data_IF_420713897619
#
_entry.id   IF_420713897619
#
_cell.length_a   1.000
_cell.length_b   1.000
_cell.length_c   1.000
_cell.angle_alpha   90.00
_cell.angle_beta   90.00
_cell.angle_gamma   90.00
#
_symmetry.space_group_name_H-M   'P 1'
#
loop_
_entity.id
_entity.type
_entity.pdbx_description
1 polymer ?
#
# COMPACT_ATOMS: atom_id res chain seq x y z
N UNK A 1 5.52 0.18 -29.58
CA UNK A 1 6.45 1.17 -30.03
C UNK A 1 4.95 2.82 -29.80
N UNK A 2 5.87 2.99 -28.22
CA UNK A 2 5.23 3.74 -27.11
C UNK A 2 5.85 5.06 -27.31
N UNK A 3 5.07 5.77 -28.28
CA UNK A 3 5.74 7.33 -27.87
C UNK A 3 5.90 8.42 -27.09
N UNK A 4 6.81 9.14 -27.11
CA UNK A 4 7.20 9.54 -26.40
C UNK A 4 6.05 10.57 -25.10
N UNK A 5 5.04 11.18 -26.30
CA UNK A 5 3.96 11.49 -25.55
C UNK A 5 3.19 11.16 -24.74
N UNK A 6 3.16 9.49 -24.59
CA UNK A 6 2.59 8.38 -24.08
C UNK A 6 2.69 8.29 -22.58
N UNK A 7 4.53 8.90 -22.60
CA UNK A 7 5.60 8.38 -21.34
C UNK A 7 5.27 9.79 -20.52
N UNK A 8 4.92 10.84 -21.35
CA UNK A 8 4.75 12.43 -20.75
C UNK A 8 3.31 12.18 -20.16
N UNK A 9 2.38 11.70 -20.90
CA UNK A 9 1.20 11.76 -20.27
C UNK A 9 0.79 10.83 -18.89
N UNK A 10 1.53 9.81 -19.12
CA UNK A 10 1.72 9.00 -17.96
C UNK A 10 2.43 10.03 -16.48
N UNK A 11 2.89 10.25 -16.28
CA UNK A 11 3.69 11.09 -15.77
C UNK A 11 2.94 12.13 -14.56
N UNK A 12 2.52 12.99 -15.55
CA UNK A 12 0.42 13.94 -15.67
C UNK A 12 -0.52 13.28 -14.72
N UNK A 13 -0.59 11.58 -15.62
CA UNK A 13 -1.37 10.83 -14.82
C UNK A 13 -0.95 10.64 -12.98
N UNK A 14 0.13 10.18 -12.90
CA UNK A 14 0.65 10.17 -11.77
C UNK A 14 0.76 11.38 -10.81
N UNK A 15 1.31 12.54 -11.46
CA UNK A 15 1.21 13.89 -10.46
C UNK A 15 -0.29 14.46 -10.24
N UNK A 16 -1.42 13.80 -11.18
CA UNK A 16 -2.60 14.18 -10.90
C UNK A 16 -3.56 13.35 -9.39
N UNK A 17 -2.76 12.01 -9.69
CA UNK A 17 -2.70 10.95 -8.18
C UNK A 17 -1.73 11.58 -6.81
N UNK A 18 -1.28 12.77 -6.94
CA UNK A 18 -0.83 13.18 -5.93
C UNK A 18 0.74 12.79 -6.14
N UNK A 19 1.37 11.48 -6.70
CA UNK A 19 2.60 11.51 -6.44
C UNK A 19 3.76 12.76 -6.54
N UNK A 20 4.38 12.91 -5.54
CA UNK A 20 5.63 13.72 -5.93
C UNK A 20 6.24 13.01 -6.33
N UNK A 21 7.47 11.70 -5.87
CA UNK A 21 8.06 11.07 -6.05
C UNK A 21 8.17 10.05 -7.74
N UNK A 22 8.95 9.65 -8.33
CA UNK A 22 9.33 8.88 -9.44
C UNK A 22 10.58 8.06 -9.19
N UNK A 23 10.17 6.44 -9.01
CA UNK A 23 11.62 5.90 -9.25
C UNK A 23 11.38 5.15 -10.50
N UNK A 24 12.28 5.33 -10.97
CA UNK A 24 12.83 4.52 -12.29
C UNK A 24 13.50 2.89 -11.66
N UNK A 25 12.91 1.79 -11.73
CA UNK A 25 13.31 0.72 -12.04
C UNK A 25 14.64 0.26 -12.50
N UNK A 26 14.54 0.23 -13.60
CA UNK A 26 15.20 -0.01 -14.84
C UNK A 26 14.97 1.05 -15.93
N UNK A 27 16.14 1.59 -16.20
CA UNK A 27 16.40 2.29 -17.33
C UNK A 27 17.17 1.40 -18.58
N UNK A 28 17.21 0.56 -18.53
CA UNK A 28 18.14 -0.44 -19.47
C UNK A 28 17.84 -1.91 -18.89
N UNK A 29 17.42 -2.76 -20.05
CA UNK A 29 17.18 -4.37 -19.42
C UNK A 29 17.36 -4.78 -20.56
N UNK A 30 17.68 -6.26 -20.42
CA UNK A 30 18.08 -7.20 -21.54
C UNK A 30 19.60 -6.77 -22.47
N UNK A 31 20.04 -5.72 -21.79
CA UNK A 31 21.28 -5.30 -23.04
C UNK A 31 20.91 -4.17 -23.72
N UNK A 32 19.51 -3.24 -23.59
CA UNK A 32 19.00 -2.44 -24.32
C UNK A 32 18.62 -1.41 -23.30
N UNK A 33 19.04 0.15 -23.82
CA UNK A 33 18.60 1.38 -23.15
C UNK A 33 17.50 1.66 -23.42
N UNK A 34 16.51 2.43 -22.74
CA UNK A 34 15.50 3.52 -22.47
C UNK A 34 16.06 5.17 -23.04
N UNK A 35 17.59 5.39 -22.28
CA UNK A 35 17.63 6.47 -22.84
C UNK A 35 19.15 6.55 -24.35
N UNK A 36 19.47 7.48 -24.38
CA UNK A 36 20.44 7.71 -25.28
C UNK A 36 21.54 6.77 -25.11
N UNK A 37 21.96 5.60 -25.08
CA UNK A 37 22.88 5.13 -24.57
C UNK A 37 24.41 4.51 -25.44
N UNK A 38 25.38 5.20 -24.94
CA UNK A 38 26.79 4.56 -26.01
C UNK A 38 27.76 3.46 -25.87
N UNK A 39 27.10 3.35 -24.67
CA UNK A 39 27.33 1.20 -24.22
C UNK A 39 26.38 0.06 -24.41
N UNK A 40 25.31 0.80 -25.13
CA UNK A 40 24.43 -0.59 -25.70
C UNK A 40 23.09 -0.05 -26.73
N UNK A 41 22.96 -0.47 -26.98
CA UNK A 41 21.54 -0.27 -28.49
C UNK A 41 20.49 0.23 -27.62
N UNK A 42 19.47 0.98 -27.99
CA UNK A 42 18.40 1.88 -27.41
C UNK A 42 17.27 0.90 -28.49
N UNK A 43 15.86 1.24 -27.29
CA UNK A 43 14.72 0.31 -27.75
C UNK A 43 13.93 1.14 -28.16
N UNK A 44 13.84 2.58 -28.64
CA UNK A 44 13.34 3.52 -29.55
C UNK A 44 13.93 3.77 -30.85
N UNK A 45 13.50 4.28 -31.71
CA UNK A 45 13.49 4.75 -32.85
C UNK A 45 14.66 5.81 -33.19
N UNK A 46 15.90 5.67 -33.98
CA UNK A 46 16.89 6.70 -34.10
C UNK A 46 15.86 8.55 -34.42
N UNK A 47 16.66 9.11 -33.84
CA UNK A 47 15.86 10.59 -33.96
C UNK A 47 14.37 10.95 -32.92
N UNK A 48 14.15 9.78 -32.68
CA UNK A 48 13.18 10.29 -31.38
C UNK A 48 13.77 10.62 -30.21
N UNK A 49 13.04 11.39 -29.19
CA UNK A 49 13.27 11.88 -28.14
C UNK A 49 12.59 10.27 -26.95
N UNK A 50 13.73 9.50 -26.19
CA UNK A 50 13.74 8.64 -25.52
C UNK A 50 12.53 8.69 -24.30
N UNK A 51 12.49 7.46 -24.11
CA UNK A 51 11.25 7.16 -22.31
C UNK A 51 11.99 8.36 -21.55
N UNK A 52 13.01 7.80 -21.40
CA UNK A 52 13.90 8.66 -20.09
C UNK A 52 13.79 10.13 -20.25
N UNK A 53 13.61 10.54 -21.73
CA UNK A 53 14.00 12.14 -21.87
C UNK A 53 12.80 12.77 -21.39
N UNK A 54 11.92 11.90 -21.92
CA UNK A 54 10.07 12.07 -21.97
C UNK A 54 10.02 11.95 -20.45
N UNK A 55 9.96 10.78 -19.74
CA UNK A 55 9.46 11.06 -18.28
C UNK A 55 10.25 11.99 -17.48
N UNK A 56 11.66 12.41 -17.62
CA UNK A 56 12.42 13.41 -16.47
C UNK A 56 12.21 15.11 -17.40
N UNK A 57 11.78 15.21 -18.43
CA UNK A 57 10.97 17.08 -18.76
C UNK A 57 9.33 16.59 -18.13
N UNK A 58 8.88 15.81 -18.17
CA UNK A 58 7.77 15.58 -17.79
C UNK A 58 7.35 16.34 -16.28
N UNK A 59 8.64 15.45 -15.73
CA UNK A 59 8.65 15.02 -14.12
C UNK A 59 9.09 16.34 -13.83
N UNK A 60 10.20 17.22 -14.58
CA UNK A 60 10.34 18.55 -14.57
C UNK A 60 9.44 19.68 -14.55
N UNK A 61 8.37 19.45 -15.41
CA UNK A 61 7.33 19.92 -15.75
C UNK A 61 6.18 20.23 -14.50
N UNK A 62 6.10 19.08 -13.78
CA UNK A 62 5.27 19.14 -12.75
C UNK A 62 6.01 19.11 -11.72
N UNK A 63 6.93 19.09 -11.48
CA UNK A 63 7.72 19.35 -9.99
C UNK A 63 8.10 18.21 -9.43
N UNK A 64 7.84 17.17 -9.93
CA UNK A 64 8.23 15.72 -9.64
C UNK A 64 9.49 15.41 -9.32
N UNK A 65 10.11 15.00 -8.19
CA UNK A 65 11.24 14.12 -7.92
C UNK A 65 11.35 13.03 -8.44
N UNK A 66 12.79 12.67 -9.18
CA UNK A 66 13.38 11.53 -9.64
C UNK A 66 14.20 10.63 -8.84
N UNK A 67 13.94 9.87 -8.87
CA UNK A 67 15.15 8.87 -8.49
C UNK A 67 15.47 7.88 -9.61
N UNK A 68 16.66 7.93 -9.98
CA UNK A 68 17.21 7.56 -11.60
C UNK A 68 17.90 6.49 -10.97
N UNK A 69 17.75 4.96 -12.11
CA UNK A 69 18.57 3.82 -11.87
C UNK A 69 19.26 3.17 -13.05
N UNK A 70 20.23 2.93 -12.71
CA UNK A 70 21.27 2.17 -13.86
C UNK A 70 20.26 0.43 -14.49
N UNK A 71 18.99 0.37 -13.86
CA UNK A 71 18.38 -1.06 -14.24
C UNK A 71 19.88 -1.60 -13.98
N UNK A 72 18.72 -2.71 -14.69
CA UNK A 72 20.23 -3.91 -15.04
C UNK A 72 21.25 -4.17 -16.22
N UNK A 73 22.35 -4.23 -16.51
CA UNK A 73 23.55 -4.27 -16.94
C UNK A 73 23.25 -5.52 -18.00
N UNK A 74 22.29 -6.36 -17.54
CA UNK A 74 21.87 -7.75 -18.52
C UNK A 74 20.71 -7.76 -18.12
N UNK A 75 20.39 -8.35 -16.85
CA UNK A 75 18.96 -9.39 -16.80
C UNK A 75 18.82 -9.00 -15.36
N UNK A 76 17.47 -9.45 -15.24
CA UNK A 76 17.33 -9.24 -13.41
C UNK A 76 17.71 -9.74 -12.44
N UNK A 77 18.86 -10.89 -12.76
CA UNK A 77 19.28 -11.65 -11.88
C UNK A 77 20.57 -11.58 -12.20
N UNK A 78 21.36 -9.88 -12.60
CA UNK A 78 22.60 -10.08 -12.27
C UNK A 78 23.18 -9.70 -10.93
N UNK A 79 24.17 -10.39 -11.49
CA UNK A 79 24.97 -10.67 -9.37
C UNK A 79 25.28 -9.68 -9.44
N UNK A 80 25.24 -8.58 -8.53
CA UNK A 80 26.47 -7.39 -8.16
C UNK A 80 27.89 -7.99 -6.98
N UNK A 81 27.96 -9.17 -6.83
CA UNK A 81 29.01 -9.69 -6.38
C UNK A 81 29.79 -9.46 -7.47
N UNK A 82 29.71 -10.12 -8.71
CA UNK A 82 30.30 -10.03 -9.67
C UNK A 82 30.99 -8.35 -10.26
N UNK A 83 32.22 -8.21 -9.96
CA UNK A 83 33.01 -6.94 -10.55
C UNK A 83 33.07 -6.45 -11.92
N UNK A 84 32.53 -7.40 -12.53
CA UNK A 84 32.46 -7.32 -14.01
C UNK A 84 30.69 -6.14 -14.45
N UNK A 85 29.57 -7.06 -13.49
CA UNK A 85 28.50 -6.48 -13.33
C UNK A 85 28.63 -4.74 -12.68
N UNK A 86 29.03 -5.05 -11.41
CA UNK A 86 29.44 -3.73 -10.98
C UNK A 86 30.11 -2.78 -11.55
N UNK A 87 31.46 -2.86 -12.76
CA UNK A 87 31.59 -2.34 -13.23
C UNK A 87 31.00 -1.69 -14.78
N UNK A 88 29.68 -2.46 -15.00
CA UNK A 88 29.15 -1.83 -15.85
C UNK A 88 27.93 -1.44 -15.33
N UNK A 89 27.48 -1.16 -14.64
CA UNK A 89 26.85 -0.65 -13.71
C UNK A 89 26.91 0.66 -13.16
N UNK A 90 28.31 0.98 -13.13
CA UNK A 90 29.26 2.18 -12.55
C UNK A 90 29.55 3.10 -14.06
N UNK A 91 29.78 2.30 -15.44
CA UNK A 91 29.84 3.12 -16.58
C UNK A 91 28.41 3.59 -17.16
N UNK A 92 27.50 2.61 -16.60
CA UNK A 92 26.00 3.00 -17.03
C UNK A 92 25.93 4.26 -16.00
N UNK A 93 25.99 4.42 -14.86
CA UNK A 93 25.70 5.35 -13.99
C UNK A 93 26.47 6.78 -14.25
N UNK A 94 27.56 6.57 -14.95
CA UNK A 94 28.59 7.34 -15.88
C UNK A 94 27.77 8.11 -16.57
N UNK A 95 27.46 7.52 -17.82
CA UNK A 95 26.62 7.91 -18.73
C UNK A 95 25.85 8.71 -18.42
N UNK A 96 24.76 8.14 -17.55
CA UNK A 96 23.17 8.63 -17.43
C UNK A 96 23.71 10.11 -16.37
N UNK A 97 24.87 10.44 -15.54
CA UNK A 97 25.32 11.59 -15.11
C UNK A 97 25.46 12.86 -15.80
N UNK A 98 26.43 12.11 -16.60
CA UNK A 98 26.67 12.97 -18.07
C UNK A 98 25.37 13.70 -18.77
N UNK A 99 24.37 13.12 -18.81
CA UNK A 99 23.12 12.98 -19.59
C UNK A 99 22.23 13.66 -18.59
N UNK A 100 21.93 14.15 -17.53
CA UNK A 100 20.57 14.03 -16.11
C UNK A 100 21.30 14.49 -15.21
N UNK A 101 22.90 14.50 -14.88
CA UNK A 101 23.49 14.87 -13.30
C UNK A 101 22.68 16.59 -12.96
N UNK A 102 22.79 17.23 -14.63
CA UNK A 102 21.91 19.06 -14.22
C UNK A 102 20.77 19.00 -14.16
N UNK A 103 19.86 17.76 -14.63
CA UNK A 103 18.32 17.40 -14.59
C UNK A 103 17.85 18.33 -13.70
N UNK A 104 17.02 19.43 -13.12
CA UNK A 104 16.09 19.91 -12.30
C UNK A 104 15.12 18.42 -11.89
N UNK A 105 14.57 17.63 -12.21
CA UNK A 105 14.17 16.72 -11.84
C UNK A 105 14.77 15.42 -11.02
N UNK A 106 15.63 15.34 -11.25
CA UNK A 106 16.70 14.24 -10.68
C UNK A 106 17.02 15.12 -9.10
N UNK A 107 16.57 14.06 -8.83
CA UNK A 107 16.70 14.06 -6.92
C UNK A 107 17.50 13.14 -6.30
N UNK A 108 17.73 11.93 -7.13
CA UNK A 108 18.83 10.49 -6.29
C UNK A 108 19.15 10.02 -7.37
N UNK A 109 19.59 8.52 -7.01
CA UNK A 109 19.92 7.67 -7.60
C UNK A 109 19.49 6.56 -6.42
N UNK A 110 18.23 5.36 -7.39
CA UNK A 110 17.58 3.98 -6.94
C UNK A 110 19.08 3.33 -7.47
N UNK A 111 19.58 2.58 -6.38
CA UNK A 111 20.37 1.55 -6.48
C UNK A 111 19.74 0.11 -6.65
N UNK A 112 19.72 -0.23 -7.95
CA UNK A 112 19.01 -1.70 -8.20
C UNK A 112 19.74 -3.06 -7.31
N UNK A 113 19.89 -2.64 -6.01
CA UNK A 113 20.31 -3.93 -5.25
C UNK A 113 19.06 -4.48 -4.46
N UNK A 114 18.69 -5.23 -5.18
CA UNK A 114 17.33 -6.26 -4.22
C UNK A 114 18.15 -7.46 -3.75
N UNK A 115 18.55 -6.68 -3.25
CA UNK A 115 19.51 -8.32 -1.95
C UNK A 115 18.14 -8.60 -0.64
N UNK A 116 18.35 -9.31 -0.11
CA UNK A 116 17.40 -10.21 0.96
C UNK A 116 18.09 -9.69 2.17
N UNK A 117 17.16 -9.24 3.16
CA UNK A 117 17.61 -8.29 4.46
C UNK A 117 17.96 -10.00 4.90
N UNK A 118 17.23 -11.12 4.91
CA UNK A 118 17.60 -12.11 5.87
C UNK A 118 18.66 -13.19 6.34
N UNK A 119 19.07 -14.03 7.20
CA UNK A 119 18.18 -12.96 8.26
C UNK A 119 19.03 -12.19 8.80
N UNK A 120 20.22 -11.77 8.38
CA UNK A 120 21.01 -10.47 8.34
C UNK A 120 21.10 -9.45 7.10
N UNK A 121 21.59 -8.38 6.84
CA UNK A 121 21.26 -7.89 5.66
C UNK A 121 23.31 -8.43 5.45
N UNK A 122 23.51 -8.86 4.01
CA UNK A 122 24.75 -9.77 3.75
C UNK A 122 25.85 -8.42 3.56
N UNK A 123 27.54 -9.02 4.11
CA UNK A 123 28.52 -8.08 3.28
C UNK A 123 28.53 -8.32 2.58
N UNK A 124 28.33 -8.70 1.57
CA UNK A 124 28.51 -8.40 0.13
C UNK A 124 27.36 -7.48 0.04
N UNK A 125 26.36 -7.29 -0.19
CA UNK A 125 25.46 -6.14 -0.04
C UNK A 125 25.69 -4.63 0.27
N UNK A 126 26.14 -4.52 1.60
CA UNK A 126 26.73 -3.79 2.10
C UNK A 126 27.83 -2.68 1.06
N UNK A 127 28.99 -3.89 0.95
CA UNK A 127 29.93 -3.92 -0.10
C UNK A 127 29.42 -3.58 -1.62
N UNK A 128 28.69 -4.07 -1.97
CA UNK A 128 28.58 -3.61 -3.61
C UNK A 128 27.37 -2.03 -3.36
N UNK A 129 26.57 -2.04 -2.40
CA UNK A 129 25.79 -0.79 -2.38
C UNK A 129 26.78 0.54 -1.90
N UNK A 130 27.71 0.14 -1.29
CA UNK A 130 28.67 1.25 -0.60
C UNK A 130 29.71 1.79 -1.84
N UNK A 131 29.91 0.68 -2.98
CA UNK A 131 30.32 0.89 -4.09
C UNK A 131 29.99 2.21 -5.08
N UNK A 132 28.95 1.73 -5.28
CA UNK A 132 27.88 2.26 -6.11
C UNK A 132 27.38 3.80 -5.05
N UNK A 133 27.20 3.61 -4.06
CA UNK A 133 27.08 5.04 -3.49
C UNK A 133 28.26 6.13 -3.53
N UNK A 134 29.32 5.22 -3.11
CA UNK A 134 30.66 6.01 -3.64
C UNK A 134 30.64 6.92 -5.06
N UNK A 135 30.14 6.15 -6.12
CA UNK A 135 30.42 6.03 -7.59
C UNK A 135 29.28 7.52 -7.71
N UNK A 136 28.35 7.06 -7.35
CA UNK A 136 27.02 8.11 -7.35
C UNK A 136 27.37 9.87 -6.97
N UNK A 137 27.59 9.60 -5.60
CA UNK A 137 28.36 10.60 -4.86
C UNK A 137 29.50 11.26 -5.88
N UNK A 138 30.12 10.53 -6.33
CA UNK A 138 31.41 11.53 -7.21
C UNK A 138 31.37 12.03 -8.82
N UNK A 139 30.00 11.37 -9.26
CA UNK A 139 29.18 11.78 -9.76
C UNK A 139 28.42 13.33 -9.97
N UNK A 140 27.72 12.92 -9.14
CA UNK A 140 26.43 13.75 -8.85
C UNK A 140 26.54 14.33 -7.89
N UNK A 141 27.13 14.95 -6.75
CA UNK A 141 27.34 15.78 -5.63
C UNK A 141 25.94 15.94 -4.92
N UNK A 142 25.71 15.70 -3.93
CA UNK A 142 24.41 16.38 -3.22
C UNK A 142 23.03 15.38 -3.37
N UNK A 143 23.37 14.71 -4.30
CA UNK A 143 21.96 13.86 -4.85
C UNK A 143 21.80 12.73 -3.81
N UNK A 144 20.32 12.14 -3.70
CA UNK A 144 19.76 11.44 -2.57
C UNK A 144 20.37 9.79 -2.82
N UNK A 145 20.93 9.28 -2.20
CA UNK A 145 21.17 7.26 -2.77
C UNK A 145 19.87 6.76 -2.14
N UNK A 146 18.92 5.94 -2.74
CA UNK A 146 17.73 4.88 -2.18
C UNK A 146 18.11 3.89 -2.59
N UNK A 147 17.90 2.36 -1.84
CA UNK A 147 17.81 1.36 -2.33
C UNK A 147 16.30 0.74 -1.29
N UNK A 148 15.66 -0.17 -1.75
CA UNK A 148 14.60 -1.17 -1.31
C UNK A 148 14.84 -2.49 -1.33
N UNK A 149 15.21 -2.57 -0.38
CA UNK A 149 15.73 -4.33 -0.30
C UNK A 149 14.42 -5.14 0.08
N UNK A 150 14.46 -6.25 0.02
CA UNK A 150 13.46 -7.41 0.47
C UNK A 150 14.06 -8.25 1.87
N UNK A 151 12.92 -9.33 1.90
CA UNK A 151 13.10 -10.40 3.28
C UNK A 151 12.92 -9.99 4.29
N UNK A 152 11.90 -9.68 4.53
CA UNK A 152 11.47 -8.59 5.82
C UNK A 152 10.75 -9.46 7.03
N UNK A 153 10.58 -11.33 5.96
CA UNK A 153 9.26 -12.14 6.78
C UNK A 153 10.24 -12.67 7.50
N UNK A 154 11.64 -13.14 7.18
CA UNK A 154 12.47 -13.88 7.93
C UNK A 154 13.81 -12.90 8.61
N UNK A 155 13.58 -11.66 8.73
CA UNK A 155 14.75 -11.08 8.90
C UNK A 155 14.58 -10.77 10.41
N UNK A 156 16.02 -10.95 11.60
CA UNK A 156 16.39 -10.89 12.65
C UNK A 156 16.47 -9.25 13.07
N UNK A 157 15.42 -8.53 13.26
CA UNK A 157 15.89 -7.10 13.75
C UNK A 157 16.29 -6.65 15.23
N UNK A 158 16.11 -7.85 16.01
CA UNK A 158 16.17 -8.02 17.39
C UNK A 158 17.88 -8.24 17.86
N UNK A 159 18.54 -8.69 16.35
CA UNK A 159 19.93 -9.09 16.50
C UNK A 159 20.73 -7.65 16.33
N UNK A 160 21.66 -7.14 17.27
CA UNK A 160 22.29 -6.34 17.46
C UNK A 160 23.35 -6.28 15.90
N UNK A 161 23.95 -7.25 15.33
CA UNK A 161 24.41 -7.42 14.32
C UNK A 161 23.59 -6.13 12.78
N UNK A 162 22.37 -6.56 12.82
CA UNK A 162 21.56 -6.53 11.89
C UNK A 162 21.93 -4.52 11.99
N UNK A 163 21.56 -4.22 13.31
CA UNK A 163 21.69 -2.57 12.78
C UNK A 163 23.37 -2.20 12.72
N UNK A 164 23.96 -2.89 12.90
CA UNK A 164 25.79 -2.83 12.68
C UNK A 164 26.05 -3.05 11.40
N UNK A 165 25.18 -3.72 10.74
CA UNK A 165 25.22 -3.85 9.02
C UNK A 165 24.76 -2.44 8.33
N UNK A 166 23.54 -2.24 8.94
CA UNK A 166 22.77 -1.06 8.41
C UNK A 166 23.64 0.08 8.21
N UNK A 167 24.28 0.21 9.63
CA UNK A 167 25.10 1.41 10.24
C UNK A 167 26.29 1.65 9.29
N UNK A 168 26.51 0.85 8.79
CA UNK A 168 27.61 0.91 7.78
C UNK A 168 27.19 1.19 6.40
N UNK A 169 26.11 1.21 5.58
CA UNK A 169 25.39 1.37 4.48
C UNK A 169 25.93 3.00 4.59
N UNK A 170 26.10 3.87 3.20
CA UNK A 170 26.82 5.02 2.73
C UNK A 170 25.15 5.53 2.31
N UNK A 171 23.98 4.92 2.28
CA UNK A 171 22.67 4.98 1.56
C UNK A 171 22.22 6.18 2.40
N UNK A 172 21.25 7.74 2.24
CA UNK A 172 20.24 8.12 2.83
C UNK A 172 19.26 7.74 3.18
N UNK A 173 18.34 6.69 2.27
CA UNK A 173 17.27 6.53 2.13
C UNK A 173 17.20 4.66 1.89
N UNK A 174 16.23 3.93 3.10
CA UNK A 174 16.15 2.95 3.17
C UNK A 174 14.71 2.56 2.81
N UNK A 175 13.60 2.12 1.48
CA UNK A 175 12.69 2.30 1.15
C UNK A 175 12.17 0.67 1.26
N UNK A 176 11.91 0.07 2.09
CA UNK A 176 11.70 -1.16 2.29
C UNK A 176 10.31 -1.93 2.16
N UNK A 177 10.75 -3.16 1.35
CA UNK A 177 9.56 -3.58 0.46
C UNK A 177 8.63 -4.51 1.27
N UNK A 178 6.86 -4.20 1.40
CA UNK A 178 6.60 -4.96 2.78
C UNK A 178 6.12 -5.95 2.15
N UNK A 179 6.37 -6.75 1.00
CA UNK A 179 6.18 -8.02 0.75
C UNK A 179 4.87 -8.69 0.76
N UNK A 180 3.83 -7.77 1.28
CA UNK A 180 2.57 -8.13 1.31
C UNK A 180 2.01 -8.46 0.26
N UNK A 181 2.04 -8.23 -1.10
CA UNK A 181 1.30 -8.68 -2.20
C UNK A 181 2.88 -9.33 -3.06
N UNK A 182 3.47 -9.94 -2.15
CA UNK A 182 4.78 -10.89 -2.74
C UNK A 182 4.63 -12.26 -3.42
N UNK A 183 5.18 -12.38 -4.23
CA UNK A 183 5.45 -13.41 -5.36
C UNK A 183 5.49 -15.22 -4.84
N UNK A 184 6.14 -15.05 -3.62
CA UNK A 184 6.36 -15.82 -2.84
C UNK A 184 5.49 -16.44 -1.55
N UNK A 185 5.33 -15.78 -0.52
CA UNK A 185 4.43 -15.86 0.39
C UNK A 185 4.30 -14.62 0.94
N UNK A 186 2.93 -13.60 0.93
CA UNK A 186 2.40 -12.89 1.17
C UNK A 186 2.80 -12.91 2.56
N UNK A 187 3.66 -11.62 3.38
CA UNK A 187 3.96 -10.87 4.52
C UNK A 187 2.41 -10.67 5.13
N UNK A 188 1.71 -11.64 6.16
CA UNK A 188 1.14 -11.42 7.38
C UNK A 188 1.09 -10.07 7.84
N UNK A 189 -0.08 -9.19 8.04
CA UNK A 189 -0.39 -7.77 8.03
C UNK A 189 0.54 -7.43 9.82
N UNK A 190 0.41 -8.69 10.44
CA UNK A 190 0.04 -8.18 12.18
C UNK A 190 1.78 -8.02 12.21
N UNK A 191 2.47 -9.35 11.71
CA UNK A 191 3.60 -9.19 11.71
C UNK A 191 5.04 -8.23 10.78
N UNK A 192 4.21 -7.51 9.25
CA UNK A 192 5.18 -6.26 9.02
C UNK A 192 4.59 -5.32 10.45
N UNK A 193 3.31 -4.76 10.86
CA UNK A 193 3.03 -4.09 12.24
C UNK A 193 3.96 -3.83 12.88
N UNK A 194 4.72 -5.15 13.39
CA UNK A 194 5.66 -5.19 14.20
C UNK A 194 6.61 -5.30 13.66
N UNK A 195 7.47 -5.36 12.77
CA UNK A 195 8.60 -5.53 11.79
C UNK A 195 8.71 -3.86 11.50
N UNK A 196 8.11 -2.93 11.24
CA UNK A 196 7.63 -1.67 11.17
C UNK A 196 8.30 -0.84 12.55
N UNK A 197 7.95 -1.40 13.61
CA UNK A 197 8.26 -1.03 15.10
C UNK A 197 9.24 -1.23 15.56
N UNK A 198 10.06 -2.44 14.79
CA UNK A 198 11.22 -2.52 15.13
C UNK A 198 12.56 -1.66 14.27
N UNK A 199 11.63 -1.44 12.92
CA UNK A 199 13.00 -1.10 12.09
C UNK A 199 13.08 0.50 13.02
N UNK A 200 11.52 0.89 12.75
CA UNK A 200 11.79 2.91 13.22
C UNK A 200 12.46 2.63 14.73
N UNK A 201 13.00 1.75 15.20
CA UNK A 201 13.73 1.71 16.47
C UNK A 201 15.14 2.04 16.03
N UNK A 202 14.77 1.23 15.25
CA UNK A 202 16.85 0.81 14.53
C UNK A 202 17.22 2.50 13.81
N UNK A 203 16.18 2.81 13.14
CA UNK A 203 16.39 3.89 12.41
C UNK A 203 16.32 5.09 12.80
N UNK A 204 15.79 5.49 14.39
CA UNK A 204 16.08 6.47 15.14
C UNK A 204 17.69 6.71 15.27
N UNK A 205 17.97 5.97 15.52
CA UNK A 205 19.28 5.62 15.81
C UNK A 205 20.61 5.55 14.59
N UNK A 206 19.78 5.56 13.45
CA UNK A 206 20.68 5.71 12.43
C UNK A 206 20.73 6.91 11.35
N UNK A 207 21.55 7.77 10.73
CA UNK A 207 21.17 8.83 10.03
C UNK A 207 21.01 8.63 8.36
N UNK A 208 19.98 7.76 8.42
CA UNK A 208 19.57 6.77 6.93
C UNK A 208 18.05 7.08 7.54
N UNK A 209 17.26 8.09 6.55
CA UNK A 209 15.74 7.93 6.46
C UNK A 209 15.02 6.61 5.83
N UNK A 210 14.00 6.17 7.01
CA UNK A 210 13.49 5.01 6.68
C UNK A 210 11.86 5.14 6.30
N UNK A 211 11.89 5.00 4.59
CA UNK A 211 10.57 4.73 3.88
C UNK A 211 10.10 3.41 3.46
N UNK A 212 8.82 3.27 3.22
CA UNK A 212 8.41 1.78 2.81
C UNK A 212 8.05 1.97 1.41
N UNK A 213 8.25 0.89 0.77
CA UNK A 213 7.47 0.28 -0.75
C UNK A 213 6.62 -0.88 -0.37
N UNK A 214 5.54 -0.20 -1.09
CA UNK A 214 4.20 -0.68 -0.59
C UNK A 214 3.98 -1.40 -1.69
N UNK A 215 3.72 -2.76 -1.41
CA UNK A 215 3.41 -3.42 -3.15
C UNK A 215 1.60 -3.38 -3.29
N UNK A 216 1.53 -3.04 -4.73
CA UNK A 216 -0.47 -2.70 -4.89
C UNK A 216 -0.84 -3.77 -5.20
N UNK A 217 -0.10 -5.11 -5.82
CA UNK A 217 -0.59 -5.95 -6.72
C UNK A 217 -0.95 -7.18 -5.55
N UNK A 218 -1.28 -8.27 -5.99
CA UNK A 218 -1.86 -10.08 -6.08
C UNK A 218 -1.89 -10.74 -6.93
N UNK A 219 -1.78 -11.78 -6.44
CA UNK A 219 -1.58 -12.55 -7.34
C UNK A 219 -3.19 -13.03 -7.72
N UNK A 220 -3.53 -13.03 -9.30
CA UNK A 220 -5.07 -13.61 -9.11
C UNK A 220 -5.57 -15.10 -9.37
N UNK A 221 -4.51 -15.63 -9.05
CA UNK A 221 -4.38 -17.56 -8.61
C UNK A 221 -3.94 -17.40 -7.27
N UNK A 222 -3.78 -18.85 -6.74
CA UNK A 222 -2.71 -19.47 -5.67
C UNK A 222 -1.24 -18.82 -5.78
N UNK A 223 -0.88 -18.76 -4.80
CA UNK A 223 0.66 -18.41 -4.49
C UNK A 223 1.56 -18.86 -5.02
N UNK A 224 1.67 -20.57 -4.84
CA UNK A 224 2.15 -21.44 -5.65
C UNK A 224 2.24 -21.68 -7.21
N UNK A 225 1.32 -21.05 -8.09
CA UNK A 225 0.99 -20.81 -9.13
C UNK A 225 1.78 -19.91 -9.85
N UNK A 226 3.28 -20.11 -10.19
CA UNK A 226 4.19 -19.15 -10.66
C UNK A 226 3.51 -18.24 -11.89
N UNK A 227 2.82 -19.37 -13.04
CA UNK A 227 2.26 -18.82 -14.03
C UNK A 227 1.06 -17.79 -13.71
N UNK A 228 0.37 -17.21 -12.69
CA UNK A 228 -1.06 -16.31 -12.53
C UNK A 228 -0.06 -15.03 -12.83
N UNK A 229 -0.86 -14.60 -13.12
CA UNK A 229 -1.14 -12.55 -13.21
C UNK A 229 -0.88 -12.06 -11.79
N UNK A 230 -0.31 -10.88 -12.08
CA UNK A 230 -0.20 -9.68 -10.73
C UNK A 230 -1.39 -9.26 -11.16
N UNK A 231 -2.55 -8.84 -9.92
CA UNK A 231 -3.36 -8.23 -10.54
C UNK A 231 -4.02 -6.90 -9.67
N UNK A 232 -4.60 -5.81 -9.65
CA UNK A 232 -4.96 -4.89 -8.50
C UNK A 232 -4.98 -5.48 -7.24
N UNK A 233 -4.35 -5.18 -5.93
CA UNK A 233 -4.90 -5.63 -4.73
C UNK A 233 -6.16 -5.01 -4.50
N UNK A 234 -7.37 -5.59 -3.58
CA UNK A 234 -7.87 -4.66 -3.04
C UNK A 234 -7.30 -2.98 -2.41
N UNK A 235 -8.13 -1.90 -2.46
CA UNK A 235 -7.83 -0.74 -2.25
C UNK A 235 -7.67 -0.79 -0.84
N UNK A 236 -8.67 -1.43 -0.16
CA UNK A 236 -8.70 -1.47 1.69
C UNK A 236 -7.37 -2.30 2.04
N UNK A 237 -6.93 -3.59 1.52
CA UNK A 237 -5.37 -4.06 1.48
C UNK A 237 -4.71 -2.89 1.85
N UNK A 238 -4.17 -1.97 0.61
CA UNK A 238 -3.51 -1.15 0.64
C UNK A 238 -3.04 -0.48 1.45
N UNK A 239 -4.60 0.20 1.93
CA UNK A 239 -4.73 1.25 3.07
C UNK A 239 -4.01 0.67 4.07
N UNK A 240 -4.19 -0.36 4.59
CA UNK A 240 -4.01 -1.06 5.91
C UNK A 240 -2.05 -0.90 5.78
N UNK A 241 -1.92 -1.07 4.67
CA UNK A 241 -0.22 -1.21 4.39
C UNK A 241 0.25 0.26 4.61
N UNK A 242 -0.15 1.31 4.02
CA UNK A 242 -0.28 2.46 4.28
C UNK A 242 -0.51 3.38 5.53
N UNK A 243 -1.77 3.12 6.22
CA UNK A 243 -1.72 3.29 7.88
C UNK A 243 -0.46 3.00 8.41
N UNK A 244 -0.07 1.21 8.27
CA UNK A 244 0.59 0.64 9.07
C UNK A 244 1.93 1.40 9.32
N UNK A 245 2.45 1.76 8.20
CA UNK A 245 3.78 2.51 8.03
C UNK A 245 3.82 4.09 8.37
N UNK A 246 2.94 4.60 8.23
CA UNK A 246 2.58 5.76 8.94
C UNK A 246 2.26 5.65 10.07
N UNK A 247 1.45 4.65 10.67
CA UNK A 247 1.64 4.20 12.43
C UNK A 247 2.68 4.50 12.99
N UNK A 248 3.65 3.33 12.40
CA UNK A 248 5.25 3.54 12.95
C UNK A 248 5.93 4.94 12.20
N UNK A 249 5.74 6.12 11.79
CA UNK A 249 6.66 6.98 11.57
C UNK A 249 7.36 6.57 10.41
N UNK A 250 7.04 6.22 9.64
CA UNK A 250 7.90 6.06 8.61
C UNK A 250 7.51 7.63 7.45
N UNK A 251 8.75 8.20 6.82
CA UNK A 251 8.61 8.96 6.18
C UNK A 251 8.25 9.50 4.93
N UNK A 252 8.41 8.56 4.19
CA UNK A 252 7.86 8.32 2.83
C UNK A 252 7.15 7.19 2.73
N UNK A 253 6.00 7.24 1.84
CA UNK A 253 5.49 5.38 1.17
C UNK A 253 5.47 5.51 -0.45
N UNK A 254 6.65 5.20 -0.63
CA UNK A 254 6.39 5.07 -2.48
C UNK A 254 5.84 3.51 -2.28
N UNK A 255 5.49 3.12 -3.94
CA UNK A 255 4.50 2.13 -4.12
C UNK A 255 5.13 1.22 -5.40
N UNK A 256 5.39 -0.19 -5.10
CA UNK A 256 5.68 -0.72 -6.29
C UNK A 256 4.14 -1.63 -6.85
N UNK A 257 3.42 -1.68 -7.87
CA UNK A 257 3.75 -0.19 -8.44
C UNK A 257 2.22 0.34 -8.95
N UNK A 258 2.24 1.75 -9.29
CA UNK A 258 1.04 2.29 -9.66
C UNK A 258 0.97 1.72 -10.89
N UNK A 259 2.03 2.06 -12.17
CA UNK A 259 2.06 1.67 -13.60
C UNK A 259 1.44 0.69 -13.78
N UNK A 260 0.46 0.04 -14.29
CA UNK A 260 -0.23 -1.32 -15.02
C UNK A 260 -1.03 -1.54 -14.14
N UNK A 261 -0.91 -1.42 -12.93
CA UNK A 261 -1.66 -2.21 -11.62
C UNK A 261 -3.03 -0.77 -10.72
N UNK A 262 -2.49 0.36 -10.62
CA UNK A 262 -3.34 1.37 -10.48
C UNK A 262 -3.22 2.71 -11.51
N UNK A 263 -4.34 2.29 -12.55
CA UNK A 263 -4.47 3.14 -13.49
C UNK A 263 -5.70 3.60 -14.09
N UNK A 264 -5.71 4.64 -14.29
CA UNK A 264 -6.62 5.88 -14.57
C UNK A 264 -7.56 5.06 -16.04
N UNK A 265 -8.92 4.88 -16.20
CA UNK A 265 -9.68 4.04 -16.70
C UNK A 265 -9.52 4.16 -18.46
N UNK A 266 -9.31 6.03 -18.38
CA UNK A 266 -10.30 6.51 -20.06
C UNK A 266 -8.15 6.91 -20.51
N UNK A 267 -6.93 6.12 -19.80
CA UNK A 267 -5.77 6.97 -19.98
C UNK A 267 -5.69 6.30 -21.59
N UNK A 268 -5.09 6.16 -22.89
CA UNK A 268 -4.92 5.94 -24.18
C UNK A 268 -3.18 4.79 -23.93
N UNK A 269 -2.70 4.98 -22.70
CA UNK A 269 -1.87 4.01 -22.64
C UNK A 269 -2.19 3.13 -21.00
N UNK A 270 -2.60 2.20 -21.26
CA UNK A 270 -2.88 1.59 -19.96
C UNK A 270 -1.65 0.12 -20.20
N UNK A 271 -1.39 -0.47 -19.40
CA UNK A 271 -0.28 -1.09 -19.15
C UNK A 271 -1.16 -2.80 -18.45
N UNK A 272 -1.30 -2.29 -17.83
CA UNK A 272 -2.44 -3.48 -16.81
C UNK A 272 -3.81 -4.09 -17.56
N UNK A 273 -5.10 -4.95 -16.15
CA UNK A 273 -5.72 -4.96 -16.40
C UNK A 273 -6.74 -3.90 -16.33
N UNK A 274 -7.28 -3.34 -17.50
CA UNK A 274 -8.21 -2.25 -17.45
C UNK A 274 -9.48 -2.01 -16.75
N UNK A 275 -10.37 -2.94 -16.32
CA UNK A 275 -11.42 -3.27 -15.60
C UNK A 275 -10.69 -2.86 -13.71
N UNK A 276 -9.93 -3.73 -13.50
CA UNK A 276 -9.29 -4.00 -12.56
C UNK A 276 -8.67 -2.75 -11.93
N UNK A 277 -7.73 -2.38 -12.50
CA UNK A 277 -6.99 -1.24 -12.18
C UNK A 277 -7.85 -0.19 -12.50
N UNK A 278 -8.75 0.36 -13.36
CA UNK A 278 -10.03 1.12 -13.23
C UNK A 278 -10.77 1.29 -12.00
N UNK A 279 -10.53 0.08 -11.29
CA UNK A 279 -11.56 -0.12 -9.98
C UNK A 279 -10.63 -0.02 -8.91
N UNK A 280 -9.22 -0.03 -9.09
CA UNK A 280 -7.91 0.50 -8.09
C UNK A 280 -7.95 1.84 -7.94
N UNK A 281 -8.25 2.50 -9.07
CA UNK A 281 -7.69 3.84 -9.13
C UNK A 281 -8.86 4.35 -8.83
N UNK A 282 -10.10 4.37 -8.97
CA UNK A 282 -11.08 5.25 -8.26
C UNK A 282 -11.47 5.13 -6.58
N UNK A 283 -11.29 3.64 -6.49
CA UNK A 283 -11.22 3.56 -5.02
C UNK A 283 -9.83 4.53 -4.30
N UNK A 284 -8.84 4.73 -4.66
CA UNK A 284 -7.60 5.42 -4.37
C UNK A 284 -7.99 7.00 -4.49
N UNK A 285 -8.56 7.38 -6.01
CA UNK A 285 -8.85 8.34 -5.82
C UNK A 285 -9.99 9.36 -4.88
N UNK A 286 -11.07 8.71 -4.40
CA UNK A 286 -12.27 8.74 -3.45
C UNK A 286 -11.36 8.59 -2.36
N UNK A 287 -10.51 8.04 -1.75
CA UNK A 287 -9.65 8.29 -0.59
C UNK A 287 -8.82 9.00 -1.06
N UNK A 288 -8.03 9.75 -1.83
CA UNK A 288 -7.13 11.05 -1.89
C UNK A 288 -7.91 12.29 -1.88
N UNK A 289 -9.36 12.24 -2.41
CA UNK A 289 -10.21 13.57 -1.87
C UNK A 289 -11.32 13.50 -0.84
N UNK A 290 -10.74 12.24 -0.11
CA UNK A 290 -11.41 12.48 1.74
C UNK A 290 -12.72 11.63 1.32
N UNK A 291 -13.14 10.31 0.80
CA UNK A 291 -13.92 9.84 0.86
C UNK A 291 -14.63 9.27 1.86
N UNK A 292 -15.81 9.54 2.47
CA UNK A 292 -16.40 9.06 3.68
C UNK A 292 -15.94 7.86 4.08
N UNK A 293 -16.23 7.07 3.35
CA UNK A 293 -15.77 5.49 3.47
C UNK A 293 -14.08 5.60 3.83
N UNK A 294 -13.17 5.87 3.39
CA UNK A 294 -12.03 5.71 3.33
C UNK A 294 -11.88 6.09 4.84
N UNK A 295 -12.56 7.25 5.03
CA UNK A 295 -11.56 8.23 6.12
C UNK A 295 -12.40 7.46 7.28
N UNK A 296 -13.52 6.54 7.59
CA UNK A 296 -14.00 6.06 8.25
C UNK A 296 -13.31 4.58 8.94
N UNK A 297 -12.21 3.83 7.62
CA UNK A 297 -11.72 2.99 7.45
C UNK A 297 -10.39 2.83 7.78
N UNK A 298 -9.95 3.95 7.57
CA UNK A 298 -8.61 4.71 7.78
C UNK A 298 -8.69 4.81 9.26
N UNK A 299 -9.35 5.71 9.95
CA UNK A 299 -9.75 6.05 11.12
C UNK A 299 -9.64 4.37 12.26
N UNK A 300 -10.68 3.87 11.24
CA UNK A 300 -10.65 2.24 12.54
C UNK A 300 -9.12 1.71 12.53
N UNK A 301 -8.72 0.90 11.05
CA UNK A 301 -7.17 1.00 11.69
C UNK A 301 -6.52 1.50 12.15
N UNK A 302 -6.40 3.06 12.81
CA UNK A 302 -5.56 3.59 13.22
C UNK A 302 -5.62 3.99 14.99
N UNK A 303 -7.00 2.96 15.29
CA UNK A 303 -7.78 3.04 16.27
C UNK A 303 -8.21 4.07 17.13
N UNK A 304 -8.32 4.85 16.14
CA UNK A 304 -9.06 6.41 16.78
C UNK A 304 -10.59 6.44 16.68
N UNK A 305 -11.11 5.68 15.97
CA UNK A 305 -12.91 5.43 15.79
C UNK A 305 -13.14 5.20 17.04
N UNK A 306 -14.03 5.95 17.49
CA UNK A 306 -15.35 6.18 18.18
C UNK A 306 -16.22 5.70 18.41
N UNK A 307 -17.41 5.43 19.10
CA UNK A 307 -18.99 5.56 19.05
C UNK A 307 -19.36 6.76 19.81
N UNK A 308 -20.34 7.41 18.96
CA UNK A 308 -20.83 8.28 19.48
C UNK A 308 -22.13 7.91 20.28
N UNK A 309 -22.67 6.52 20.72
CA UNK A 309 -23.53 6.29 21.38
C UNK A 309 -23.53 6.46 22.89
N UNK A 310 -24.32 5.57 23.95
CA UNK A 310 -24.19 5.99 25.15
C UNK A 310 -23.27 4.12 25.69
N UNK A 311 -22.46 3.95 26.75
CA UNK A 311 -22.38 2.92 27.16
C UNK A 311 -23.44 1.95 27.85
N UNK A 312 -24.76 2.21 27.87
CA UNK A 312 -25.53 1.20 28.24
C UNK A 312 -26.42 0.15 27.16
N UNK A 313 -25.02 0.51 25.91
CA UNK A 313 -25.88 -0.52 24.73
C UNK A 313 -25.86 -1.76 24.67
N UNK A 314 -26.48 -2.63 23.89
CA UNK A 314 -26.58 -4.07 24.28
C UNK A 314 -27.07 -4.67 22.54
N UNK A 315 -25.87 -5.72 22.71
CA UNK A 315 -26.14 -6.61 21.39
C UNK A 315 -26.99 -8.06 21.62
N UNK A 316 -28.04 -8.35 21.21
CA UNK A 316 -28.70 -9.34 21.73
C UNK A 316 -29.23 -9.51 23.11
N UNK A 317 -29.17 -8.23 23.54
CA UNK A 317 -28.79 -8.27 25.74
C UNK A 317 -27.94 -8.43 25.82
N UNK A 318 -26.76 -8.63 25.77
CA UNK A 318 -24.78 -8.58 26.08
C UNK A 318 -24.77 -7.46 25.70
N UNK A 319 -24.22 -6.86 27.32
CA UNK A 319 -23.25 -5.30 26.90
C UNK A 319 -22.02 -5.90 26.61
N UNK A 320 -21.48 -6.98 26.88
CA UNK A 320 -19.89 -7.38 26.63
C UNK A 320 -19.84 -7.91 25.29
N UNK A 321 -20.48 -7.61 24.05
CA UNK A 321 -20.43 -7.72 22.73
C UNK A 321 -19.14 -7.31 22.18
N UNK A 322 -18.69 -7.89 21.17
CA UNK A 322 -17.54 -7.92 20.38
C UNK A 322 -18.18 -6.17 19.64
N UNK A 323 -19.03 -6.36 19.20
CA UNK A 323 -19.58 -5.85 18.14
C UNK A 323 -19.67 -4.07 18.79
N UNK A 324 -19.69 -4.11 19.80
CA UNK A 324 -19.57 -2.70 20.95
C UNK A 324 -18.99 -2.19 21.94
N UNK A 325 -17.83 -2.96 21.88
CA UNK A 325 -16.83 -2.80 22.88
C UNK A 325 -15.36 -1.94 22.65
N UNK A 326 -15.15 -1.12 21.28
CA UNK A 326 -14.34 -0.89 20.60
C UNK A 326 -13.00 -1.14 20.97
N UNK A 327 -13.36 -2.67 20.55
CA UNK A 327 -11.85 -3.42 20.43
C UNK A 327 -11.87 -4.21 19.04
N UNK A 328 -10.99 -3.39 18.00
CA UNK A 328 -10.94 -3.79 16.81
C UNK A 328 -9.89 -5.14 17.02
N UNK A 329 -9.92 -6.03 15.83
CA UNK A 329 -9.60 -6.98 15.60
C UNK A 329 -8.18 -6.51 14.17
N UNK A 330 -7.20 -7.66 14.08
CA UNK A 330 -6.70 -7.23 13.24
C UNK A 330 -6.97 -8.48 11.85
N UNK A 331 -5.70 -8.11 10.77
CA UNK A 331 -6.60 -8.89 9.47
C UNK A 331 -5.75 -10.46 9.70
N UNK A 332 -5.56 -11.17 10.78
CA UNK A 332 -5.74 -12.44 11.28
C UNK A 332 -7.33 -13.26 11.47
N UNK A 333 -7.49 -13.85 10.66
CA UNK A 333 -9.26 -14.27 10.93
C UNK A 333 -9.09 -15.15 12.63
N UNK A 334 -8.31 -15.91 13.17
CA UNK A 334 -8.23 -16.57 14.11
C UNK A 334 -8.13 -14.87 15.43
N UNK A 335 -7.69 -13.70 15.47
CA UNK A 335 -7.76 -13.04 16.04
C UNK A 335 -9.34 -13.09 16.97
N UNK A 336 -9.29 -13.51 18.33
CA UNK A 336 -10.47 -13.80 19.54
C UNK A 336 -11.27 -12.76 19.68
N UNK A 337 -11.08 -11.14 19.37
CA UNK A 337 -11.74 -10.28 19.05
C UNK A 337 -12.90 -10.39 18.06
N UNK A 338 -13.04 -11.38 16.37
CA UNK A 338 -13.70 -11.33 15.87
C UNK A 338 -14.74 -12.22 16.30
N UNK A 339 -15.88 -11.59 15.79
CA UNK A 339 -17.38 -12.16 16.66
C UNK A 339 -17.84 -13.10 15.23
N UNK A 340 -17.78 -14.14 15.08
CA UNK A 340 -18.02 -15.59 14.34
C UNK A 340 -19.23 -15.72 13.40
N UNK A 341 -19.78 -14.98 12.26
CA UNK A 341 -20.92 -16.07 12.24
C UNK A 341 -20.91 -17.53 10.85
N UNK A 342 -21.28 -18.30 11.29
CA UNK A 342 -21.53 -19.35 9.88
C UNK A 342 -22.27 -18.91 9.11
N UNK A 343 -22.01 -20.15 8.11
CA UNK A 343 -23.22 -20.25 7.03
C UNK A 343 -24.72 -20.29 7.23
N UNK A 344 -26.07 -19.08 7.03
CA UNK A 344 -26.99 -19.15 7.14
C UNK A 344 -27.50 -17.74 7.32
N UNK A 345 -28.35 -17.38 7.87
CA UNK A 345 -29.57 -16.53 7.97
C UNK A 345 -29.17 -16.30 9.66
N UNK A 346 -28.91 -15.23 9.78
CA UNK A 346 -28.36 -14.07 11.03
C UNK A 346 -28.89 -12.98 11.45
N UNK A 347 -29.60 -12.64 12.82
CA UNK A 347 -30.30 -11.81 13.01
C UNK A 347 -29.51 -10.88 14.14
N UNK A 348 -29.09 -9.79 14.03
CA UNK A 348 -28.19 -9.26 15.63
C UNK A 348 -29.41 -7.58 15.65
N UNK A 349 -29.64 -7.91 17.34
CA UNK A 349 -30.65 -7.06 17.59
C UNK A 349 -30.00 -5.89 18.63
N UNK A 350 -29.87 -4.43 18.35
CA UNK A 350 -28.92 -3.71 19.57
C UNK A 350 -30.13 -2.93 20.17
N UNK A 351 -29.92 -2.54 21.49
CA UNK A 351 -30.92 -1.73 22.43
C UNK A 351 -30.02 -0.64 22.81
N UNK A 352 -30.23 0.41 22.41
CA UNK A 352 -29.12 2.07 22.78
C UNK A 352 -29.83 2.35 24.16
N UNK A 353 -30.42 1.62 24.73
CA UNK A 353 -31.20 2.07 26.00
C UNK A 353 -32.43 3.25 25.92
N UNK A 354 -32.26 3.72 24.98
CA UNK A 354 -32.88 4.90 24.87
C UNK A 354 -32.98 5.74 23.42
N UNK A 355 -33.63 6.22 23.44
CA UNK A 355 -34.02 6.73 21.81
C UNK A 355 -33.01 8.06 21.50
N UNK A 356 -32.35 7.21 20.34
CA UNK A 356 -30.62 8.00 19.58
C UNK A 356 -31.08 8.56 18.12
N UNK A 357 -30.88 9.21 17.67
CA UNK A 357 -30.53 9.74 16.15
C UNK A 357 -29.28 8.99 15.92
N UNK A 358 -29.74 8.36 14.58
CA UNK A 358 -28.85 7.99 14.10
C UNK A 358 -28.57 8.46 12.66
N UNK A 359 -27.09 9.05 12.48
CA UNK A 359 -26.69 9.47 11.36
C UNK A 359 -25.89 8.94 10.19
N UNK A 360 -25.11 8.17 11.06
CA UNK A 360 -24.21 6.55 10.43
C UNK A 360 -23.89 5.14 10.74
N UNK A 361 -23.94 4.86 10.77
CA UNK A 361 -23.19 3.39 10.60
C UNK A 361 -22.36 2.82 9.78
N UNK A 362 -20.94 2.38 10.82
CA UNK A 362 -20.16 1.80 10.10
C UNK A 362 -19.83 0.46 10.96
N UNK A 363 -20.01 -0.78 9.93
CA UNK A 363 -19.48 -1.69 10.10
C UNK A 363 -18.22 -2.90 9.97
N UNK A 364 -17.56 -2.96 10.43
CA UNK A 364 -15.79 -3.49 10.08
C UNK A 364 -15.99 -4.91 10.15
N UNK A 365 -15.63 -5.74 8.57
CA UNK A 365 -15.67 -6.96 8.60
C UNK A 365 -13.84 -7.41 8.17
N UNK A 366 -14.03 -8.59 8.20
CA UNK A 366 -12.54 -9.25 8.04
C UNK A 366 -13.26 -9.64 6.29
N UNK A 367 -12.35 -9.80 5.15
CA UNK A 367 -12.08 -10.56 3.88
C UNK A 367 -11.12 -11.42 3.88
N UNK A 368 -11.42 -12.96 3.99
CA UNK A 368 -10.13 -13.70 3.70
C UNK A 368 -10.61 -14.72 2.82
N UNK A 369 -10.75 -15.25 1.83
CA UNK A 369 -11.45 -15.60 0.73
C UNK A 369 -10.77 -17.11 0.90
N UNK A 370 -9.67 -17.44 1.15
CA UNK A 370 -8.97 -18.48 0.88
C UNK A 370 -9.59 -19.40 2.52
N UNK A 371 -9.79 -18.50 3.82
CA UNK A 371 -10.46 -19.02 4.39
C UNK A 371 -11.94 -19.31 4.71
N UNK A 372 -12.94 -19.20 3.37
CA UNK A 372 -13.77 -19.06 3.19
C UNK A 372 -14.75 -17.66 3.90
N UNK A 373 -14.16 -16.47 4.34
CA UNK A 373 -14.69 -15.62 4.92
C UNK A 373 -14.80 -14.91 4.43
N UNK A 374 -16.18 -14.36 4.41
CA UNK A 374 -16.64 -13.51 3.03
C UNK A 374 -17.74 -12.31 3.87
N UNK A 375 -17.66 -10.78 3.31
CA UNK A 375 -18.62 -10.08 3.47
C UNK A 375 -20.03 -10.85 3.21
N UNK A 376 -21.19 -10.76 4.14
CA UNK A 376 -22.63 -11.41 3.75
C UNK A 376 -22.98 -10.56 2.04
N UNK A 377 -23.79 -11.17 1.39
CA UNK A 377 -24.08 -11.38 0.21
C UNK A 377 -25.19 -9.57 0.12
N UNK A 378 -26.00 -9.31 1.35
CA UNK A 378 -26.45 -8.56 1.48
C UNK A 378 -27.11 -8.45 2.78
N UNK A 379 -27.01 -7.40 3.37
CA UNK A 379 -27.39 -6.57 4.82
C UNK A 379 -28.54 -6.06 5.10
N UNK A 380 -29.45 -6.45 5.52
CA UNK A 380 -30.66 -5.65 6.37
C UNK A 380 -30.81 -4.71 7.23
N UNK A 381 -30.98 -3.60 7.53
CA UNK A 381 -30.62 -2.46 8.36
C UNK A 381 -32.68 -2.30 8.65
N UNK A 382 -32.57 -2.89 9.91
CA UNK A 382 -33.85 -1.77 10.54
C UNK A 382 -33.72 -1.34 11.69
N UNK A 383 -34.78 -0.69 11.61
CA UNK A 383 -35.47 0.40 13.24
C UNK A 383 -36.12 0.03 13.95
N UNK A 384 -36.60 0.75 14.79
CA UNK A 384 -37.71 0.22 15.90
C UNK A 384 -37.53 1.34 17.15
N UNK A 385 -38.41 1.94 17.53
CA UNK A 385 -38.42 2.48 18.44
C UNK A 385 -39.38 1.47 19.81
N UNK A 386 -39.90 0.52 19.76
CA UNK A 386 -40.38 -0.31 20.90
C UNK A 386 -39.93 -1.66 20.91
N UNK A 387 -39.05 -1.85 20.18
CA UNK A 387 -38.09 -3.38 20.05
C UNK A 387 -39.44 -4.40 19.30
N UNK A 388 -40.38 -3.85 19.03
CA UNK A 388 -41.29 -5.15 18.59
C UNK A 388 -41.70 -4.74 16.97
N UNK A 389 -42.01 -3.90 16.53
CA UNK A 389 -42.23 -3.10 15.26
C UNK A 389 -40.85 -2.38 14.59
N UNK A 390 -40.59 -3.46 13.88
CA UNK A 390 -39.33 -2.74 12.98
C UNK A 390 -39.78 -2.49 11.52
N UNK A 391 -39.30 -1.34 11.19
CA UNK A 391 -39.33 -1.30 9.55
C UNK A 391 -37.54 -0.97 9.05
N UNK A 392 -37.56 -1.64 8.13
CA UNK A 392 -36.57 -1.56 7.15
C UNK A 392 -35.74 0.18 7.12
N UNK A 393 -34.69 0.01 7.48
CA UNK A 393 -34.17 1.65 7.16
C UNK A 393 -33.34 1.27 5.38
N UNK A 394 -32.58 0.49 5.64
CA UNK A 394 -32.07 0.11 4.57
C UNK A 394 -31.20 -1.10 3.99
N UNK A 395 -30.73 -1.49 2.53
CA UNK A 395 -30.75 -2.89 2.30
C UNK A 395 -28.78 -2.21 1.76
N UNK A 396 -27.58 -3.34 2.19
CA UNK A 396 -26.72 -2.91 1.76
C UNK A 396 -26.28 -4.13 1.02
N UNK A 397 -25.71 -4.29 -0.52
CA UNK A 397 -24.66 -5.08 -0.77
C UNK A 397 -23.37 -5.20 -0.52
N UNK A 398 -22.78 -6.44 -0.64
CA UNK A 398 -21.18 -6.25 -0.42
C UNK A 398 -20.91 -6.02 -2.07
N UNK A 399 -19.65 -5.00 -1.43
CA UNK A 399 -18.66 -4.82 -3.13
C UNK A 399 -18.32 -6.25 -3.96
N UNK A 400 -18.45 -5.57 -4.99
CA UNK A 400 -17.48 -6.59 -5.84
C UNK A 400 -16.10 -6.53 -5.80
N UNK A 401 -15.69 -7.66 -5.69
CA UNK A 401 -14.05 -7.24 -5.66
C UNK A 401 -13.44 -8.63 -6.53
N UNK A 402 -12.01 -7.87 -7.35
CA UNK A 402 -11.50 -9.08 -8.43
C UNK A 402 -10.81 -10.01 -7.16
N UNK A 403 -10.91 -11.34 -7.66
CA UNK A 403 -10.59 -12.70 -7.08
C UNK A 403 -9.07 -12.75 -6.30
N UNK A 404 -9.66 -11.98 -5.44
CA UNK A 404 -8.20 -11.86 -4.61
C UNK A 404 -7.73 -13.13 -3.94
N UNK A 405 -6.28 -13.76 -4.45
CA UNK A 405 -6.35 -15.30 -3.93
C UNK A 405 -6.04 -15.53 -2.82
N UNK A 406 -5.46 -14.64 -1.84
CA UNK A 406 -4.47 -15.15 -0.19
C UNK A 406 -4.73 -13.80 0.31
N UNK A 407 -4.91 -12.94 0.22
CA UNK A 407 -4.80 -11.46 1.34
C UNK A 407 -5.82 -11.68 1.95
N UNK A 408 -5.81 -11.11 3.29
CA UNK A 408 -6.83 -11.30 4.06
C UNK A 408 -6.65 -9.39 4.39
N UNK A 409 -8.03 -8.92 4.42
CA UNK A 409 -7.84 -7.07 4.62
C UNK A 409 -9.71 -6.72 5.34
N UNK A 410 -9.48 -5.60 6.07
CA UNK A 410 -9.93 -5.45 6.92
C UNK A 410 -11.39 -4.45 5.87
N UNK A 411 -12.46 -4.77 5.82
CA UNK A 411 -13.63 -4.16 4.71
C UNK A 411 -14.72 -3.00 5.61
N UNK A 412 -15.33 -2.82 5.26
CA UNK A 412 -16.40 -1.90 6.45
C UNK A 412 -18.01 -1.80 5.36
N UNK A 413 -19.09 -1.84 5.66
CA UNK A 413 -20.11 -1.52 5.29
C UNK A 413 -20.68 -0.08 5.99
N UNK A 414 -20.76 1.07 5.47
CA UNK A 414 -21.20 2.57 5.65
C UNK A 414 -22.66 2.28 5.19
N UNK A 415 -23.54 2.86 6.60
CA UNK A 415 -24.89 3.18 5.77
C UNK A 415 -25.03 4.92 6.62
N UNK A 416 -25.09 5.57 5.37
CA UNK A 416 -25.58 7.07 6.51
C UNK A 416 -26.62 7.04 6.01
N UNK A 417 -27.88 7.69 6.84
CA UNK A 417 -28.84 7.64 7.00
C UNK A 417 -29.32 9.35 7.28
N UNK A 418 -30.72 9.67 7.21
CA UNK A 418 -31.19 10.83 7.64
C UNK A 418 -31.60 11.55 9.05
N UNK A 419 -30.72 10.83 9.60
CA UNK A 419 -31.10 11.62 11.24
C UNK A 419 -32.18 10.68 11.63
N UNK A 420 -32.16 9.68 11.83
CA UNK A 420 -33.24 8.92 11.46
C UNK A 420 -33.52 8.21 13.37
N UNK A 421 -35.02 8.82 13.72
CA UNK A 421 -34.94 8.46 15.31
C UNK A 421 -35.15 6.89 15.50
N UNK A 422 -34.48 6.39 16.66
CA UNK A 422 -34.34 4.48 16.84
C UNK A 422 -33.86 4.41 18.22
N UNK A 423 -34.65 3.59 19.02
CA UNK A 423 -33.98 3.18 20.35
C UNK A 423 -33.45 1.80 19.65
N UNK A 424 -33.91 0.87 18.71
CA UNK A 424 -33.02 -0.20 18.28
C UNK A 424 -32.82 -0.28 17.14
N UNK A 425 -32.02 -0.94 16.40
CA UNK A 425 -31.30 -1.34 15.34
C UNK A 425 -31.18 -2.59 15.29
N UNK A 426 -31.60 -3.41 14.43
CA UNK A 426 -31.62 -4.75 13.60
C UNK A 426 -30.90 -5.08 12.15
N UNK A 427 -29.64 -5.82 12.31
CA UNK A 427 -29.36 -6.47 11.61
C UNK A 427 -29.66 -7.76 10.87
N UNK A 428 -30.17 -7.86 9.64
CA UNK A 428 -30.48 -9.09 9.43
C UNK A 428 -29.61 -9.78 7.38
N UNK A 429 -28.81 -11.02 7.75
CA UNK A 429 -28.34 -11.13 6.62
C UNK A 429 -27.67 -12.45 6.62
N UNK A 430 -27.76 -12.91 5.06
CA UNK A 430 -27.63 -14.57 4.86
C UNK A 430 -26.25 -14.66 4.37
N UNK A 431 -25.32 -15.59 4.59
CA UNK A 431 -24.40 -15.97 4.20
C UNK A 431 -24.02 -17.16 3.87
N UNK A 432 -23.55 -17.36 2.34
CA UNK A 432 -23.35 -18.97 2.01
C UNK A 432 -21.81 -19.22 2.39
N UNK A 433 -20.79 -18.71 3.50
CA UNK A 433 -19.75 -18.64 4.55
C UNK A 433 -19.69 -18.51 5.49
N UNK A 434 -18.29 -18.38 6.33
CA UNK A 434 -18.23 -17.42 7.16
C UNK A 434 -18.43 -16.52 6.99
N UNK A 435 -18.95 -15.61 8.29
CA UNK A 435 -18.89 -14.14 7.93
C UNK A 435 -17.63 -13.21 9.70
N UNK A 436 -17.02 -12.85 9.33
CA UNK A 436 -16.08 -11.85 10.67
C UNK A 436 -16.59 -10.56 10.97
N UNK A 437 -17.18 -10.22 12.36
CA UNK A 437 -17.11 -8.47 12.79
C UNK A 437 -16.60 -8.87 13.71
N UNK A 438 -16.40 -7.34 14.13
CA UNK A 438 -15.55 -6.93 15.31
C UNK A 438 -16.06 -5.88 15.82
N UNK A 439 -16.71 -4.86 14.82
CA UNK A 439 -16.90 -3.34 15.73
C UNK A 439 -17.99 -2.99 14.57
N UNK A 440 -19.04 -2.64 15.17
CA UNK A 440 -20.17 -1.29 14.65
C UNK A 440 -20.43 -0.52 15.70
N UNK A 441 -19.47 0.80 14.77
CA UNK A 441 -19.62 2.12 15.11
C UNK A 441 -20.97 2.84 14.41
N UNK A 442 -21.49 3.45 15.47
CA UNK A 442 -23.03 4.15 15.63
C UNK A 442 -22.56 5.57 15.94
N UNK A 443 -22.54 6.32 14.80
CA UNK A 443 -22.56 7.78 14.51
C UNK A 443 -21.19 8.39 15.10
N UNK A 444 -20.21 7.64 13.92
CA UNK A 444 -18.90 7.54 14.81
C UNK A 444 -18.18 8.90 14.82
N UNK A 445 -17.02 9.17 15.40
CA UNK A 445 -16.64 9.97 15.97
C UNK A 445 -15.06 9.68 15.65
N UNK A 446 -14.29 10.86 15.86
CA UNK A 446 -12.86 10.99 15.92
C UNK A 446 -12.02 10.33 14.57
N UNK A 447 -12.53 10.83 13.64
CA UNK A 447 -11.77 10.82 12.88
C UNK A 447 -10.83 12.01 12.43
N UNK A 448 -9.86 11.61 12.32
CA UNK A 448 -8.50 12.48 11.89
C UNK A 448 -9.31 13.64 10.84
N UNK A 449 -8.96 14.52 11.61
CA UNK A 449 -9.19 16.20 10.49
C UNK A 449 -8.29 16.15 9.43
N UNK A 450 -8.90 16.68 8.37
CA UNK A 450 -7.26 17.32 7.40
C UNK A 450 -6.58 17.64 7.40
N UNK A 451 -6.27 18.20 8.42
CA UNK A 451 -5.54 19.80 8.81
C UNK A 451 -4.01 19.04 9.11
N UNK A 452 -4.12 17.71 9.23
CA UNK A 452 -2.48 17.45 9.93
C UNK A 452 -2.37 15.96 9.05
N UNK A 453 -1.93 16.28 7.91
CA UNK A 453 -0.70 15.55 6.95
C UNK A 453 0.66 16.12 7.58
N UNK A 454 0.85 15.44 8.94
CA UNK A 454 2.04 14.98 9.76
C UNK A 454 2.99 14.60 8.74
N UNK A 455 2.92 15.22 7.73
CA UNK A 455 4.47 14.57 6.86
C UNK A 455 5.36 16.30 7.15
N UNK A 456 6.69 15.99 8.02
CA UNK A 456 7.07 17.20 8.03
C UNK A 456 7.80 17.71 6.78
N UNK A 457 7.17 18.77 6.52
CA UNK A 457 7.59 19.85 5.40
C UNK A 457 9.32 19.52 5.33
N UNK A 458 9.79 18.08 4.21
CA UNK A 458 11.52 18.21 4.58
C UNK A 458 11.78 19.48 3.58
N UNK A 459 12.81 20.42 4.08
CA UNK A 459 13.27 21.91 2.95
C UNK A 459 14.34 20.84 2.83
#
# INVERSE_FOLDING_TARGET
>A
NTGPELWEQKVQELHEMGMEYLVFMAVANEGRAYYPSLLMPHVYPEGRKSPVDAIMDAAARFGMKVFMSTGWAKDQDDNLRDPAIRRRQQEMMQELAGLYGHHPALYGWYLPVEDCLCPLLSEHAVTAVNALTDKARSLTPGKKILISPYGLVDSDFTNPEYERRLSRLKVDIIAYQDEVGCVREPFPMPRLKENWKKLRDIHNRLNIAFWANCETFTWEKATNDRTSALIPAAYQRLLSQQVAASVAGVECIISFMFCGIIEKPDSPFQLGQPYWSGIAYRNYMDWLNGGRYWRLLEASHRGTLGNGIPVSTTVNGNVSSPLLDGRTADENPDDSRWMSFGKGRHELTMDFGQEIRLDELFLRLLDYRPGMVTQPDKVYFYVSSDGTSYRLLSVRNAPCFPNAGHDAWIDGILLETANVPARYLKLVFDSPHSVLMDELYVNPTGLCDEANSDFPDTD
#
